data_IF_535546291097
#
_entry.id   IF_535546291097
#
_cell.length_a   1.000
_cell.length_b   1.000
_cell.length_c   1.000
_cell.angle_alpha   90.00
_cell.angle_beta   90.00
_cell.angle_gamma   90.00
#
_symmetry.space_group_name_H-M   'P 1'
#
loop_
_entity.id
_entity.type
_entity.pdbx_description
1 polymer ?
#
# COMPACT_ATOMS: atom_id res chain seq x y z
N UNK A 1 2.06 -20.12 -13.59
CA UNK A 1 2.41 -19.64 -12.21
C UNK A 1 0.93 -18.60 -12.27
N UNK A 2 0.18 -18.92 -11.26
CA UNK A 2 -1.24 -18.25 -11.33
C UNK A 2 -1.14 -16.95 -10.74
N UNK A 3 -2.07 -16.12 -10.51
CA UNK A 3 -2.17 -14.74 -10.48
C UNK A 3 -1.90 -14.68 -8.48
N UNK A 4 -2.48 -15.80 -8.03
CA UNK A 4 -2.11 -15.57 -6.37
C UNK A 4 -1.36 -15.79 -6.22
N UNK A 5 -0.10 -16.43 -7.05
CA UNK A 5 1.05 -16.26 -5.94
C UNK A 5 1.87 -15.76 -6.69
N UNK A 6 1.97 -15.09 -8.05
CA UNK A 6 2.69 -13.90 -8.09
C UNK A 6 2.15 -12.76 -7.14
N UNK A 7 1.18 -12.49 -6.72
CA UNK A 7 0.88 -11.77 -5.22
C UNK A 7 1.47 -11.84 -4.37
N UNK A 8 1.43 -13.19 -3.89
CA UNK A 8 2.09 -13.66 -2.53
C UNK A 8 3.31 -13.27 -2.45
N UNK A 9 4.14 -13.51 -3.90
CA UNK A 9 5.73 -13.34 -3.88
C UNK A 9 6.18 -11.92 -3.87
N UNK A 10 5.01 -10.96 -4.54
CA UNK A 10 5.23 -9.60 -4.76
C UNK A 10 5.00 -9.16 -3.46
N UNK A 11 3.96 -9.41 -2.46
CA UNK A 11 3.97 -9.08 -1.32
C UNK A 11 4.99 -9.45 -0.18
N UNK A 12 5.92 -10.78 -0.32
CA UNK A 12 6.66 -10.58 0.50
C UNK A 12 7.88 -10.00 -0.01
N UNK A 13 8.32 -9.82 -1.41
CA UNK A 13 9.22 -8.92 -1.96
C UNK A 13 8.99 -7.41 -1.23
N UNK A 14 8.07 -6.81 -1.49
CA UNK A 14 7.89 -5.47 -0.35
C UNK A 14 7.96 -5.34 0.86
N UNK A 15 7.56 -6.07 1.41
CA UNK A 15 8.62 -6.53 2.93
C UNK A 15 9.44 -6.34 2.86
N UNK A 16 10.33 -7.12 2.33
CA UNK A 16 12.19 -6.83 2.35
C UNK A 16 12.62 -5.78 2.20
N UNK A 17 11.72 -4.96 1.19
CA UNK A 17 12.30 -3.27 0.82
C UNK A 17 11.71 -2.60 2.00
N UNK A 18 10.86 -2.78 2.45
CA UNK A 18 9.96 -1.58 3.99
C UNK A 18 11.27 -1.74 5.17
N UNK A 19 11.60 -3.21 4.37
CA UNK A 19 12.50 -3.55 6.34
C UNK A 19 13.88 -2.85 5.81
N UNK A 20 14.37 -2.33 4.74
CA UNK A 20 15.50 -1.36 4.48
C UNK A 20 15.35 -0.26 4.17
N UNK A 21 13.81 0.30 3.82
CA UNK A 21 13.78 2.27 4.00
C UNK A 21 12.16 1.50 4.39
N UNK A 22 11.61 2.09 5.15
CA UNK A 22 10.73 2.19 5.88
C UNK A 22 9.27 2.88 5.03
N UNK A 23 10.21 4.00 5.01
CA UNK A 23 9.87 5.35 4.32
C UNK A 23 9.42 5.16 2.69
N UNK A 24 10.19 4.19 2.38
CA UNK A 24 10.26 4.43 0.22
C UNK A 24 8.61 4.30 0.08
N UNK A 25 8.18 5.44 -0.51
CA UNK A 25 6.72 5.63 -0.84
C UNK A 25 6.41 4.83 -2.21
N UNK A 26 6.97 4.50 -2.80
CA UNK A 26 6.81 3.69 -4.04
C UNK A 26 6.66 2.22 -3.75
N UNK A 27 6.86 1.76 -2.43
CA UNK A 27 6.89 0.12 -1.89
C UNK A 27 5.27 0.13 -1.18
N UNK A 28 4.71 1.49 -0.74
CA UNK A 28 3.59 1.69 0.10
C UNK A 28 2.24 1.63 -1.42
N UNK A 29 2.96 2.23 -2.53
CA UNK A 29 1.83 2.79 -3.78
C UNK A 29 1.96 1.26 -4.40
N UNK A 30 3.32 0.34 -4.35
CA UNK A 30 2.98 -0.85 -5.24
C UNK A 30 1.93 -2.14 -4.03
N UNK A 31 2.30 -1.73 -2.49
CA UNK A 31 1.02 -2.95 -1.53
C UNK A 31 -0.35 -1.97 -1.71
N UNK A 32 -0.99 -0.99 -1.69
CA UNK A 32 -1.89 -0.33 -2.43
C UNK A 32 -2.31 -0.93 -4.03
N UNK A 33 -2.00 -1.15 -4.63
CA UNK A 33 -2.13 -1.66 -6.22
C UNK A 33 -2.05 -3.31 -5.89
N UNK A 34 -1.63 -3.90 -4.86
CA UNK A 34 -1.50 -5.55 -4.75
C UNK A 34 -2.95 -5.81 -4.47
N UNK A 35 -2.76 -5.10 -3.21
CA UNK A 35 -4.16 -5.34 -2.10
C UNK A 35 -6.08 -4.77 -3.23
N UNK A 36 -5.32 -4.12 -3.78
CA UNK A 36 -6.49 -3.38 -5.34
C UNK A 36 -6.80 -4.65 -5.72
N UNK A 37 -5.73 -4.86 -6.55
CA UNK A 37 -5.82 -6.47 -7.20
C UNK A 37 -6.38 -7.50 -6.53
N UNK A 38 -6.46 -7.65 -5.60
CA UNK A 38 -7.05 -8.90 -4.53
C UNK A 38 -8.10 -8.83 -4.40
N UNK A 39 -9.00 -7.25 -4.40
CA UNK A 39 -10.15 -6.80 -3.61
C UNK A 39 -9.96 -7.08 -2.05
N UNK A 40 -8.76 -6.96 -1.54
CA UNK A 40 -8.80 -6.77 -0.04
C UNK A 40 -8.93 -5.31 0.55
N UNK A 41 -9.76 -5.20 0.71
CA UNK A 41 -10.27 -3.71 0.84
C UNK A 41 -9.86 -3.40 2.33
N UNK A 42 -9.57 -4.37 3.69
CA UNK A 42 -9.34 -4.01 4.58
C UNK A 42 -7.50 -3.86 4.92
N UNK A 43 -6.96 -5.22 4.11
CA UNK A 43 -5.60 -4.81 4.38
C UNK A 43 -5.12 -3.94 3.63
N UNK A 44 -6.05 -2.98 2.90
CA UNK A 44 -5.16 -2.08 2.06
C UNK A 44 -5.28 -0.45 2.90
N UNK A 45 -6.90 -0.97 3.43
CA UNK A 45 -6.87 0.18 4.38
C UNK A 45 -5.90 0.31 5.62
N UNK A 46 -5.57 -0.89 6.30
CA UNK A 46 -4.66 -0.94 7.40
C UNK A 46 -3.16 -0.47 6.82
N UNK A 47 -2.91 -0.81 5.92
CA UNK A 47 -1.60 -0.31 5.55
C UNK A 47 -0.98 1.06 4.79
N UNK A 48 -2.40 1.16 4.81
CA UNK A 48 -2.36 3.28 4.43
C UNK A 48 -2.76 3.73 5.41
N UNK A 49 -2.90 3.26 6.55
CA UNK A 49 -3.22 4.03 7.62
C UNK A 49 -1.79 4.14 8.71
N UNK A 50 -1.22 2.72 8.54
CA UNK A 50 0.32 2.21 9.37
C UNK A 50 1.36 3.20 8.95
N UNK A 51 0.97 3.21 7.72
CA UNK A 51 2.42 4.20 6.79
C UNK A 51 2.20 5.73 7.13
N UNK A 52 0.68 5.88 7.28
CA UNK A 52 0.22 7.38 7.87
C UNK A 52 1.00 7.78 8.56
N UNK A 53 0.78 7.26 9.86
CA UNK A 53 1.24 7.18 11.22
C UNK A 53 2.91 6.63 11.09
N UNK A 54 3.63 6.14 10.66
CA UNK A 54 5.02 5.74 10.57
C UNK A 54 5.58 7.35 10.24
N UNK A 55 4.98 8.15 9.15
CA UNK A 55 5.99 8.89 8.66
C UNK A 55 5.13 10.11 9.43
N UNK A 56 4.33 10.22 9.76
CA UNK A 56 3.58 11.26 11.23
C UNK A 56 4.63 11.39 11.85
N UNK A 57 4.96 9.90 13.04
CA UNK A 57 5.88 9.67 14.22
C UNK A 57 7.04 10.09 13.94
N UNK A 58 7.50 9.47 12.57
CA UNK A 58 8.97 9.32 12.31
C UNK A 58 9.79 10.99 11.71
N UNK A 59 9.01 10.95 10.70
CA UNK A 59 9.37 12.49 10.17
C UNK A 59 8.55 13.89 10.31
N UNK A 60 7.65 13.63 11.03
CA UNK A 60 6.90 14.39 11.15
C UNK A 60 5.70 15.16 10.25
N UNK A 61 5.81 14.57 8.49
CA UNK A 61 5.34 14.42 7.12
C UNK A 61 3.92 13.89 7.33
N UNK A 62 3.37 14.22 5.94
CA UNK A 62 2.38 13.62 5.03
C UNK A 62 2.29 12.92 4.42
N UNK A 63 2.09 11.58 3.59
CA UNK A 63 1.80 11.13 2.49
C UNK A 63 2.12 11.90 1.00
N UNK A 64 2.58 11.64 0.00
CA UNK A 64 2.68 12.55 -0.84
C UNK A 64 1.15 12.66 -1.69
N UNK A 65 0.55 13.92 -1.87
CA UNK A 65 -0.51 14.26 -2.92
C UNK A 65 -0.54 12.99 -4.11
N UNK A 66 0.11 12.60 -4.65
CA UNK A 66 0.33 11.42 -5.38
C UNK A 66 -0.48 9.84 -4.90
N UNK A 67 -0.05 9.65 -3.51
CA UNK A 67 -0.19 8.67 -3.03
C UNK A 67 -1.56 8.79 -1.89
N UNK A 68 -1.93 9.96 -1.65
CA UNK A 68 -3.41 10.66 -1.12
C UNK A 68 -4.25 10.24 -2.51
N UNK A 69 -4.22 10.81 -3.20
CA UNK A 69 -5.04 10.32 -4.60
C UNK A 69 -5.37 9.27 -5.08
N UNK A 70 -4.00 8.03 -5.11
CA UNK A 70 -4.05 6.97 -5.64
C UNK A 70 -5.12 6.22 -4.78
N UNK A 71 -4.65 6.26 -3.23
CA UNK A 71 -5.34 5.37 -2.22
C UNK A 71 -6.89 6.00 -2.41
N UNK A 72 -7.23 7.25 -2.66
CA UNK A 72 -8.93 7.82 -2.74
C UNK A 72 -9.24 7.07 -3.99
N UNK A 73 -9.01 6.67 -5.25
CA UNK A 73 -9.00 6.30 -6.48
C UNK A 73 -9.41 4.87 -5.91
N UNK A 74 -8.67 4.55 -5.37
CA UNK A 74 -8.99 2.72 -5.13
C UNK A 74 -10.09 2.61 -4.01
N UNK A 75 -10.03 3.16 -2.91
CA UNK A 75 -11.38 3.05 -2.39
C UNK A 75 -12.47 3.31 -3.45
N UNK A 76 -12.77 4.20 -3.73
CA UNK A 76 -13.80 4.67 -4.60
C UNK A 76 -14.12 3.97 -5.17
N UNK A 77 -12.75 2.88 -6.51
CA UNK A 77 -13.21 2.01 -6.65
C UNK A 77 -13.83 0.67 -6.31
N UNK A 78 -13.26 0.13 -5.34
CA UNK A 78 -13.53 -0.92 -4.50
C UNK A 78 -14.88 -0.51 -3.60
N UNK A 79 -15.46 0.50 -3.27
CA UNK A 79 -16.77 0.48 -2.93
C UNK A 79 -17.60 0.33 -3.82
N UNK A 80 -17.51 0.34 -5.39
CA UNK A 80 -18.92 0.63 -6.55
C UNK A 80 -18.55 -0.97 -6.96
N UNK A 81 -17.97 -1.89 -6.78
CA UNK A 81 -17.69 -3.37 -7.18
C UNK A 81 -18.63 -4.18 -6.36
#
# INVERSE_FOLDING_TARGET
>A
MNDIERFSRMYAFLQKLLARDELDEEVIRLLLKTYHAQKDKVSLIRQYVEYVKVLRKELGISPSEELVVLYSQIIFNLDRM
#
